data_IF_302585691787
#
_entry.id   IF_302585691787
#
_cell.length_a   1.000
_cell.length_b   1.000
_cell.length_c   1.000
_cell.angle_alpha   90.00
_cell.angle_beta   90.00
_cell.angle_gamma   90.00
#
_symmetry.space_group_name_H-M   'P 1'
#
loop_
_entity.id
_entity.type
_entity.pdbx_description
1 polymer ?
#
# COMPACT_ATOMS: atom_id res chain seq x y z
N UNK A 1 4.49 -2.92 -22.92
CA UNK A 1 3.96 -2.09 -21.75
C UNK A 1 3.86 -3.03 -20.49
N UNK A 2 3.08 -2.70 -19.43
CA UNK A 2 2.88 -3.31 -18.22
C UNK A 2 2.16 -2.85 -17.68
N UNK A 3 1.38 -3.49 -16.94
CA UNK A 3 0.92 -2.97 -15.52
C UNK A 3 1.03 -3.23 -14.36
N UNK A 4 1.12 -2.52 -13.43
CA UNK A 4 2.23 -2.62 -12.21
C UNK A 4 0.68 -2.40 -11.09
N UNK A 5 0.14 -3.29 -10.21
CA UNK A 5 -0.86 -3.67 -8.85
C UNK A 5 0.03 -3.63 -8.24
N UNK A 6 -0.34 -2.26 -7.10
CA UNK A 6 0.29 -2.29 -6.08
C UNK A 6 -0.84 -2.71 -4.85
N UNK A 7 -0.55 -3.22 -3.99
CA UNK A 7 -1.68 -3.74 -2.55
C UNK A 7 -0.80 -2.52 -1.21
N UNK A 8 -1.24 -1.71 -1.09
CA UNK A 8 -0.41 -0.53 -0.44
C UNK A 8 -1.08 -0.49 1.12
N UNK A 9 -0.76 0.17 2.00
CA UNK A 9 -1.43 0.18 3.13
C UNK A 9 -1.80 1.75 2.85
N UNK A 10 -2.89 2.50 3.76
CA UNK A 10 -3.97 3.37 3.24
C UNK A 10 -2.84 4.91 3.27
N UNK A 11 -2.34 4.33 4.59
CA UNK A 11 -1.11 5.73 5.37
C UNK A 11 0.18 5.97 4.02
N UNK A 12 0.26 5.36 3.64
CA UNK A 12 1.34 5.07 2.03
C UNK A 12 0.57 5.80 1.01
N UNK A 13 -0.20 6.10 0.55
CA UNK A 13 -1.07 6.09 -0.40
C UNK A 13 -0.84 7.87 -0.93
N UNK A 14 -0.51 8.60 0.30
CA UNK A 14 -0.57 10.16 -0.26
C UNK A 14 1.05 10.30 -0.54
N UNK A 15 1.68 10.15 0.25
CA UNK A 15 3.66 10.05 -0.27
C UNK A 15 3.64 9.28 -1.90
N UNK A 16 3.47 7.97 -2.10
CA UNK A 16 3.58 7.23 -3.13
C UNK A 16 2.89 8.22 -4.52
N UNK A 17 1.77 8.62 -3.99
CA UNK A 17 1.08 9.03 -5.57
C UNK A 17 1.61 10.66 -5.59
N UNK A 18 1.95 11.72 -4.63
CA UNK A 18 2.83 12.37 -4.85
C UNK A 18 4.49 12.46 -5.69
N UNK A 19 4.98 10.98 -5.44
CA UNK A 19 6.23 10.68 -5.82
C UNK A 19 6.30 9.99 -7.35
N UNK A 20 5.08 9.44 -7.55
CA UNK A 20 4.75 8.50 -8.91
C UNK A 20 4.49 10.16 -9.81
N UNK A 21 3.06 10.75 -9.13
CA UNK A 21 3.30 11.89 -10.16
C UNK A 21 4.23 13.06 -10.65
N UNK A 22 5.14 13.52 -9.61
CA UNK A 22 6.53 14.07 -9.78
C UNK A 22 7.51 13.72 -10.56
N UNK A 23 7.44 12.33 -10.58
CA UNK A 23 8.25 11.77 -11.57
C UNK A 23 7.47 10.90 -13.05
N UNK A 24 6.24 11.67 -13.84
CA UNK A 24 5.65 11.29 -14.29
C UNK A 24 5.01 10.38 -14.40
N UNK A 25 4.81 10.18 -13.35
CA UNK A 25 3.47 8.54 -13.67
C UNK A 25 2.22 8.91 -13.18
N UNK A 26 1.32 8.05 -14.28
CA UNK A 26 -0.12 8.07 -13.24
C UNK A 26 -0.43 6.84 -12.74
N UNK A 27 -1.43 7.53 -11.55
CA UNK A 27 -1.39 6.38 -10.59
C UNK A 27 -3.26 6.03 -10.25
N UNK A 28 -4.00 5.34 -10.49
CA UNK A 28 -5.13 5.28 -10.23
C UNK A 28 -5.19 4.23 -9.02
N UNK A 29 -6.06 4.48 -7.77
CA UNK A 29 -5.86 4.08 -6.54
C UNK A 29 -7.50 3.41 -6.87
N UNK A 30 -7.35 2.33 -6.17
CA UNK A 30 -9.27 2.52 -5.35
C UNK A 30 -8.91 1.82 -3.90
N UNK A 31 -9.82 2.37 -3.17
CA UNK A 31 -10.14 1.49 -2.12
C UNK A 31 -10.08 -0.35 -1.84
N UNK A 32 -9.53 -0.51 -1.02
CA UNK A 32 -9.58 -2.10 -1.26
C UNK A 32 -9.53 -2.12 0.57
N UNK A 33 -10.65 -3.38 0.97
CA UNK A 33 -10.43 -3.96 1.83
C UNK A 33 -10.53 -5.37 2.15
N UNK A 34 -9.77 -5.81 2.89
CA UNK A 34 -9.31 -7.09 3.25
C UNK A 34 -10.07 -7.46 4.52
N UNK A 35 -10.88 -8.68 4.14
CA UNK A 35 -11.58 -9.27 4.59
C UNK A 35 -11.09 -10.04 6.14
N UNK A 36 -9.68 -10.19 6.41
CA UNK A 36 -9.09 -10.70 7.62
C UNK A 36 -8.23 -9.99 8.46
N UNK A 37 -7.84 -8.68 7.53
CA UNK A 37 -7.20 -7.81 8.44
C UNK A 37 -7.78 -6.45 7.92
N UNK A 38 -8.06 -5.81 9.41
CA UNK A 38 -8.66 -4.87 9.88
C UNK A 38 -7.82 -3.20 9.30
N UNK A 39 -7.12 -3.48 8.28
CA UNK A 39 -6.23 -2.42 7.82
C UNK A 39 -6.86 -2.10 6.69
N UNK A 40 -7.11 -1.01 6.31
CA UNK A 40 -7.41 -0.50 5.04
C UNK A 40 -6.20 -0.49 4.29
N UNK A 41 -6.33 -1.21 2.84
CA UNK A 41 -5.38 -1.15 2.03
C UNK A 41 -6.31 -0.50 0.43
N UNK A 42 -4.86 0.29 -0.07
CA UNK A 42 -5.29 0.83 -1.87
C UNK A 42 -4.68 -0.03 -2.13
N UNK A 43 -5.14 -0.11 -3.54
CA UNK A 43 -4.93 -0.86 -4.55
C UNK A 43 -4.72 0.28 -5.71
N UNK A 44 -3.40 0.16 -6.40
CA UNK A 44 -2.86 1.38 -6.96
C UNK A 44 -2.27 0.38 -8.45
N UNK A 45 -3.32 1.18 -9.50
CA UNK A 45 -2.97 0.35 -10.55
C UNK A 45 -1.96 1.89 -11.36
N UNK A 46 -0.96 1.23 -11.85
CA UNK A 46 0.06 2.00 -12.66
C UNK A 46 0.74 1.33 -14.22
N UNK A 47 0.42 2.38 -15.35
CA UNK A 47 0.77 2.03 -16.77
C UNK A 47 1.68 2.47 -16.72
N UNK A 48 2.77 1.20 -17.33
CA UNK A 48 4.52 2.30 -17.54
C UNK A 48 5.02 1.09 -18.55
N UNK A 49 5.76 2.16 -19.37
CA UNK A 49 6.76 1.40 -20.21
C UNK A 49 7.61 0.23 -19.88
N UNK A 50 8.11 -0.48 -19.94
CA UNK A 50 9.00 -1.50 -19.62
C UNK A 50 10.17 -1.28 -19.15
N UNK A 51 10.66 -0.02 -19.87
CA UNK A 51 11.62 0.21 -19.31
C UNK A 51 11.81 1.12 -18.29
N UNK A 52 10.44 1.22 -17.78
CA UNK A 52 9.99 2.57 -16.34
C UNK A 52 9.91 1.17 -15.09
N UNK A 53 9.25 0.44 -15.51
CA UNK A 53 9.14 -0.32 -14.54
C UNK A 53 10.10 -0.43 -13.26
N UNK A 54 11.42 -0.88 -13.74
CA UNK A 54 12.32 -0.47 -12.29
C UNK A 54 12.25 0.56 -11.43
N UNK A 55 12.22 2.08 -12.25
CA UNK A 55 11.64 3.18 -11.31
C UNK A 55 10.89 3.13 -10.58
N UNK A 56 9.69 3.02 -11.32
CA UNK A 56 8.43 2.88 -10.68
C UNK A 56 8.41 1.35 -9.20
N UNK A 57 9.14 0.50 -9.47
CA UNK A 57 9.60 -0.08 -8.34
C UNK A 57 10.00 0.53 -7.02
N UNK A 58 11.17 1.15 -7.54
CA UNK A 58 12.17 2.00 -6.16
C UNK A 58 11.34 2.81 -6.21
N UNK A 59 10.18 3.69 -6.62
CA UNK A 59 9.56 4.99 -5.95
C UNK A 59 8.72 3.90 -4.52
N UNK A 60 8.05 2.33 -5.14
CA UNK A 60 6.94 2.32 -4.26
C UNK A 60 7.66 1.85 -3.24
N UNK A 61 9.09 0.85 -3.30
CA UNK A 61 9.63 0.57 -2.43
C UNK A 61 10.18 1.85 -1.11
N UNK A 62 10.52 2.84 -1.97
CA UNK A 62 10.74 3.89 -1.18
C UNK A 62 9.79 4.57 0.03
N UNK A 63 8.85 4.13 -0.46
CA UNK A 63 7.34 5.05 -0.20
C UNK A 63 6.36 4.13 1.24
N UNK A 64 6.77 2.47 1.15
CA UNK A 64 5.78 1.79 1.28
C UNK A 64 6.51 0.93 2.37
N UNK A 65 7.53 0.97 2.91
CA UNK A 65 8.47 0.25 3.58
C UNK A 65 7.47 -0.35 4.76
N UNK A 66 7.96 -1.90 4.84
CA UNK A 66 7.41 -1.96 6.21
C UNK A 66 7.71 -1.48 7.54
N UNK A 67 6.70 -1.67 8.53
CA UNK A 67 7.55 -0.66 9.29
C UNK A 67 6.64 -1.29 10.97
N UNK A 68 6.97 -1.08 11.66
CA UNK A 68 6.66 -1.34 13.11
C UNK A 68 5.81 -0.24 13.74
N UNK A 69 4.48 -0.63 14.24
CA UNK A 69 3.59 0.18 14.96
C UNK A 69 3.14 -0.19 16.84
N UNK A 70 2.86 0.97 16.76
CA UNK A 70 2.37 0.40 18.66
C UNK A 70 1.24 0.78 18.54
N UNK A 71 0.25 0.05 18.67
CA UNK A 71 -1.22 0.22 18.99
C UNK A 71 -1.53 0.97 20.81
N UNK A 72 -1.98 1.60 20.84
CA UNK A 72 -1.94 2.85 22.25
C UNK A 72 -3.10 1.48 22.84
N UNK A 73 -2.99 1.49 24.25
CA UNK A 73 -3.60 0.44 24.81
C UNK A 73 -4.77 1.08 25.26
N UNK A 74 -5.13 1.92 24.80
CA UNK A 74 -6.77 2.23 24.68
C UNK A 74 -7.31 1.22 23.86
N UNK A 75 -6.80 0.55 23.04
CA UNK A 75 -7.57 -0.21 21.88
C UNK A 75 -7.73 -1.10 22.44
N UNK A 76 -6.99 -2.00 23.82
CA UNK A 76 -7.25 -3.00 24.69
C UNK A 76 -8.80 -3.20 24.92
N UNK A 77 -9.03 -2.44 25.05
CA UNK A 77 -10.67 -2.19 25.14
C UNK A 77 -11.90 -2.91 24.76
N UNK A 78 -11.35 -3.48 23.49
CA UNK A 78 -12.27 -4.14 22.84
C UNK A 78 -11.80 -5.69 23.03
N UNK A 79 -10.98 -5.75 23.35
CA UNK A 79 -10.49 -7.08 24.18
C UNK A 79 -10.86 -7.65 25.59
N UNK A 80 -11.75 -7.90 25.80
CA UNK A 80 -12.02 -7.83 27.56
C UNK A 80 -11.66 -8.85 27.96
N UNK A 81 -11.10 -9.83 27.32
CA UNK A 81 -10.69 -11.07 27.74
C UNK A 81 -8.87 -10.35 28.32
N UNK A 82 -8.36 -9.32 28.27
CA UNK A 82 -7.34 -8.56 28.29
C UNK A 82 -7.01 -8.17 29.44
N UNK A 83 -8.14 -8.00 30.27
CA UNK A 83 -8.38 -7.66 31.53
C UNK A 83 -8.34 -5.79 31.60
N UNK A 84 -7.71 -5.39 32.39
CA UNK A 84 -7.33 -4.11 32.73
C UNK A 84 -5.81 -3.54 32.78
N UNK A 85 -5.40 -4.57 31.86
CA UNK A 85 -3.62 -4.35 31.35
C UNK A 85 -3.55 -3.51 29.98
N UNK A 86 -3.43 -2.23 30.24
CA UNK A 86 -3.24 -1.66 28.81
C UNK A 86 -1.80 -1.81 28.32
N UNK A 87 -1.75 -2.61 27.53
CA UNK A 87 -0.61 -3.60 27.01
C UNK A 87 -0.47 -2.85 25.71
N UNK A 88 1.08 -2.21 25.26
CA UNK A 88 0.67 -1.98 23.47
C UNK A 88 0.97 -2.66 22.96
N UNK A 89 0.57 -2.85 22.02
CA UNK A 89 0.59 -4.34 21.12
C UNK A 89 1.45 -3.35 19.77
N UNK A 90 2.07 -4.38 18.98
CA UNK A 90 3.02 -3.79 18.49
C UNK A 90 3.04 -4.80 17.40
N UNK A 91 2.44 -4.08 15.88
CA UNK A 91 1.79 -4.80 14.52
C UNK A 91 2.80 -4.13 13.83
N UNK A 92 2.79 -4.91 12.43
CA UNK A 92 3.77 -4.38 11.40
C UNK A 92 2.44 -4.08 10.79
N UNK A 93 2.75 -2.88 10.04
CA UNK A 93 2.43 -2.13 9.35
C UNK A 93 3.24 -1.84 8.05
N UNK A 94 2.55 -1.42 6.49
CA UNK A 94 2.96 -0.67 5.84
C UNK A 94 3.56 -2.05 4.61
N UNK A 95 4.57 -1.72 4.00
CA UNK A 95 4.96 -2.81 2.92
C UNK A 95 4.14 -2.62 1.99
N UNK A 96 4.27 -3.39 0.78
CA UNK A 96 3.65 -3.05 -0.42
C UNK A 96 3.59 -4.88 -0.55
N UNK A 97 2.50 -5.51 -1.62
CA UNK A 97 2.48 -6.57 -2.71
C UNK A 97 2.29 -5.84 -3.82
N UNK A 98 3.38 -6.22 -5.09
CA UNK A 98 3.52 -6.29 -6.27
C UNK A 98 3.06 -6.91 -7.07
N UNK A 99 2.28 -6.51 -8.44
CA UNK A 99 2.09 -7.55 -9.31
C UNK A 99 2.54 -6.75 -10.82
N UNK A 100 3.47 -7.25 -11.26
CA UNK A 100 3.75 -6.45 -13.01
C UNK A 100 3.14 -7.81 -13.56
N UNK A 101 2.57 -7.50 -14.52
CA UNK A 101 1.83 -8.06 -15.78
C UNK A 101 1.97 -7.48 -17.19
N UNK A 102 2.22 -7.90 -18.32
CA UNK A 102 1.95 -8.07 -19.03
C UNK A 102 0.60 -7.27 -19.69
N UNK A 103 0.68 -6.18 -20.54
CA UNK A 103 -0.43 -5.55 -21.17
C UNK A 103 -0.79 -6.06 -22.97
N UNK A 104 -1.34 -6.84 -23.38
CA UNK A 104 -1.64 -7.43 -24.46
C UNK A 104 -2.16 -6.44 -25.13
N UNK A 105 -3.19 -5.55 -24.91
CA UNK A 105 -3.73 -4.56 -25.34
C UNK A 105 -4.02 -3.32 -24.78
N UNK A 106 -3.55 -1.87 -25.10
CA UNK A 106 -3.80 -0.96 -24.40
C UNK A 106 -4.86 0.42 -25.12
N UNK A 107 -5.91 0.34 -24.97
CA UNK A 107 -6.84 1.14 -25.51
C UNK A 107 -7.29 2.98 -24.66
N UNK A 108 -6.80 3.98 -24.77
CA UNK A 108 -7.41 5.10 -24.55
C UNK A 108 -8.48 5.86 -25.66
N UNK A 109 -9.80 5.90 -25.29
CA UNK A 109 -10.90 5.98 -25.98
C UNK A 109 -11.67 7.28 -25.45
#
# INVERSE_FOLDING_TARGET
>A
MKLIIAIINKDDTGHLTKDLIKNGFFITTLNTTGGFLRSENHTALIGVDDEKVSEVLEIIEGNCQTRKSIIPGTMADFYPMAGHISVPLEVTVGGATVFVLDVAQFEKI
#
